data_IF_426491785482
#
_entry.id   IF_426491785482
#
_cell.length_a   1.000
_cell.length_b   1.000
_cell.length_c   1.000
_cell.angle_alpha   90.00
_cell.angle_beta   90.00
_cell.angle_gamma   90.00
#
_symmetry.space_group_name_H-M   'P 1'
#
loop_
_entity.id
_entity.type
_entity.pdbx_description
1 polymer ?
#
# COMPACT_ATOMS: atom_id res chain seq x y z
N UNK A 1 5.61 24.54 -12.98
CA UNK A 1 5.02 23.64 -13.31
C UNK A 1 5.52 23.61 -14.50
N UNK A 2 5.32 21.70 -15.13
CA UNK A 2 5.31 21.39 -16.30
C UNK A 2 4.11 21.04 -16.55
N UNK A 3 3.53 21.37 -17.85
CA UNK A 3 2.35 21.60 -18.78
C UNK A 3 1.92 19.60 -18.59
N UNK A 4 2.56 19.40 -20.01
CA UNK A 4 2.51 17.69 -19.71
C UNK A 4 1.89 17.26 -18.25
N UNK A 5 2.95 17.01 -17.34
CA UNK A 5 2.66 16.81 -15.99
C UNK A 5 1.10 17.01 -15.46
N UNK A 6 0.64 18.16 -15.34
CA UNK A 6 -0.57 18.67 -15.27
C UNK A 6 -1.91 17.93 -15.95
N UNK A 7 -1.25 17.63 -17.19
CA UNK A 7 -2.24 17.54 -18.22
C UNK A 7 -2.45 15.97 -17.85
N UNK A 8 -1.34 15.39 -17.65
CA UNK A 8 -1.44 13.62 -17.25
C UNK A 8 -1.75 13.24 -16.02
N UNK A 9 -1.64 14.07 -14.99
CA UNK A 9 -2.35 14.38 -13.63
C UNK A 9 -3.90 14.42 -13.34
N UNK A 10 -4.58 15.45 -14.44
CA UNK A 10 -6.06 15.48 -14.72
C UNK A 10 -6.46 14.24 -15.30
N UNK A 11 -6.21 13.92 -16.47
CA UNK A 11 -5.93 12.34 -17.03
C UNK A 11 -6.41 11.26 -16.36
N UNK A 12 -5.02 10.97 -15.61
CA UNK A 12 -4.86 9.73 -13.97
C UNK A 12 -7.08 9.89 -13.23
N UNK A 13 -6.29 11.29 -12.79
CA UNK A 13 -7.92 11.55 -11.53
C UNK A 13 -9.11 11.18 -12.58
N UNK A 14 -9.21 11.61 -14.05
CA UNK A 14 -10.66 11.49 -14.87
C UNK A 14 -10.56 10.06 -14.87
N UNK A 15 -9.75 8.88 -15.26
CA UNK A 15 -9.89 8.01 -15.84
C UNK A 15 -10.14 7.04 -14.28
N UNK A 16 -9.45 7.32 -13.15
CA UNK A 16 -9.99 6.84 -12.49
C UNK A 16 -10.89 6.56 -11.23
N UNK A 17 -11.89 7.69 -11.85
CA UNK A 17 -13.15 7.93 -11.32
C UNK A 17 -13.34 8.25 -9.42
N UNK A 18 -11.93 8.33 -9.31
CA UNK A 18 -11.62 9.21 -7.50
C UNK A 18 -11.24 10.45 -7.69
N UNK A 19 -11.91 10.86 -6.59
CA UNK A 19 -11.15 12.19 -5.64
C UNK A 19 -10.01 12.46 -5.17
N UNK A 20 -8.97 12.53 -5.72
CA UNK A 20 -7.82 11.82 -5.59
C UNK A 20 -7.08 13.18 -6.36
N UNK A 21 -5.37 13.31 -5.72
CA UNK A 21 -4.36 13.99 -5.95
C UNK A 21 -2.83 12.93 -6.43
N UNK A 22 -2.08 13.44 -7.53
CA UNK A 22 -1.47 12.63 -8.23
C UNK A 22 -0.17 13.24 -7.84
N UNK A 23 0.90 12.44 -7.06
CA UNK A 23 2.43 12.27 -6.93
C UNK A 23 3.17 11.72 -7.99
N UNK A 24 4.20 12.16 -8.51
CA UNK A 24 4.87 11.50 -9.54
C UNK A 24 6.36 11.11 -9.25
N UNK A 25 6.69 10.08 -9.42
CA UNK A 25 8.03 9.13 -8.75
C UNK A 25 8.27 8.47 -10.17
N UNK A 26 9.62 7.92 -9.80
CA UNK A 26 10.28 7.64 -10.99
C UNK A 26 9.86 5.51 -11.29
N UNK A 27 9.15 5.53 -9.99
CA UNK A 27 9.56 3.96 -9.98
C UNK A 27 8.38 3.63 -9.07
N UNK A 28 7.52 2.45 -9.07
CA UNK A 28 6.99 1.59 -8.03
C UNK A 28 7.47 1.59 -6.55
N UNK A 29 8.59 1.54 -6.43
CA UNK A 29 9.76 1.70 -4.98
C UNK A 29 9.48 3.18 -4.34
N UNK A 30 9.86 3.75 -5.39
CA UNK A 30 9.61 4.83 -4.75
C UNK A 30 8.08 5.68 -4.44
N UNK A 31 7.07 4.99 -5.48
CA UNK A 31 5.51 5.71 -5.01
C UNK A 31 5.24 4.65 -3.61
N UNK A 32 6.04 3.27 -3.88
CA UNK A 32 5.69 2.82 -2.22
C UNK A 32 6.32 3.58 -1.18
N UNK A 33 7.49 3.71 -1.31
CA UNK A 33 8.42 4.81 -0.38
C UNK A 33 7.79 6.30 0.06
N UNK A 34 6.97 6.76 -0.94
CA UNK A 34 6.02 7.59 -0.60
C UNK A 34 4.50 7.38 -0.10
N UNK A 35 4.13 6.47 -0.25
CA UNK A 35 2.98 5.91 0.51
C UNK A 35 3.23 5.90 2.08
N UNK A 36 4.26 5.17 2.11
CA UNK A 36 4.64 4.61 3.57
C UNK A 36 5.12 5.88 4.33
N UNK A 37 5.86 6.85 3.59
CA UNK A 37 5.93 8.31 4.54
C UNK A 37 4.86 8.86 4.47
N UNK A 38 4.22 9.07 3.77
CA UNK A 38 3.07 9.91 3.81
C UNK A 38 1.87 9.14 4.72
N UNK A 39 1.85 7.91 5.06
CA UNK A 39 0.62 6.88 6.05
C UNK A 39 1.51 7.26 7.91
N UNK A 40 2.76 7.48 7.65
CA UNK A 40 3.28 8.00 9.19
C UNK A 40 3.28 9.12 9.29
N UNK A 41 3.37 10.22 8.05
CA UNK A 41 3.24 11.58 8.56
C UNK A 41 1.80 11.38 9.05
N UNK A 42 1.05 11.06 8.18
CA UNK A 42 -0.37 10.63 9.17
C UNK A 42 -0.97 10.26 9.74
N UNK A 43 -0.31 9.34 10.11
CA UNK A 43 -0.44 8.56 11.58
C UNK A 43 0.19 9.40 12.86
N UNK A 44 1.10 9.77 12.33
CA UNK A 44 1.72 10.84 13.42
C UNK A 44 1.41 12.23 13.64
N UNK A 45 0.67 12.74 13.00
CA UNK A 45 0.04 13.99 12.77
C UNK A 45 -1.12 14.30 13.41
N UNK A 46 -2.25 13.42 12.96
CA UNK A 46 -3.25 12.93 12.89
C UNK A 46 -3.80 12.48 14.74
N UNK A 47 -3.29 11.65 14.98
CA UNK A 47 -3.33 11.00 16.45
C UNK A 47 -2.60 11.57 17.64
N UNK A 48 -2.98 11.66 18.76
CA UNK A 48 -2.59 11.86 20.13
C UNK A 48 -1.35 10.83 20.49
N UNK A 49 -1.42 9.52 19.69
CA UNK A 49 -0.94 8.58 20.05
C UNK A 49 0.42 8.24 18.88
N UNK A 50 1.41 8.46 18.53
CA UNK A 50 1.86 8.34 16.69
C UNK A 50 1.51 7.21 16.70
N UNK A 51 0.94 7.03 15.26
CA UNK A 51 0.56 5.24 14.34
C UNK A 51 1.67 5.16 13.36
N UNK A 52 2.28 4.37 13.24
CA UNK A 52 3.60 4.09 12.53
C UNK A 52 3.17 2.92 11.75
N UNK A 53 2.96 1.64 12.18
CA UNK A 53 2.68 0.44 11.72
C UNK A 53 1.95 -0.11 10.56
N UNK A 54 2.68 -0.33 9.59
CA UNK A 54 1.68 -0.87 8.46
C UNK A 54 1.71 -2.29 8.82
N UNK A 55 0.69 -3.26 8.45
CA UNK A 55 0.25 -4.49 8.52
C UNK A 55 0.28 -4.67 6.61
N UNK A 56 1.55 -5.57 6.37
CA UNK A 56 1.55 -6.43 4.60
C UNK A 56 1.22 -7.92 4.74
N UNK A 57 0.38 -8.31 3.65
CA UNK A 57 -0.37 -9.31 3.66
C UNK A 57 1.29 -10.27 2.81
N UNK A 58 1.42 -11.58 3.50
CA UNK A 58 2.12 -12.45 3.03
C UNK A 58 2.46 -12.79 1.90
N UNK A 59 3.39 -13.00 1.11
CA UNK A 59 3.98 -13.31 -0.32
C UNK A 59 3.69 -12.09 -1.10
N UNK A 60 2.93 -11.39 -0.58
CA UNK A 60 3.24 -9.76 -1.37
C UNK A 60 4.59 -8.98 -1.58
N UNK A 61 4.60 -8.13 -2.55
CA UNK A 61 6.00 -7.38 -3.17
C UNK A 61 5.63 -6.25 -3.16
N UNK A 62 6.58 -5.37 -2.94
CA UNK A 62 6.44 -3.90 -2.95
C UNK A 62 7.51 -3.08 -2.87
N UNK A 63 8.75 -3.56 -3.51
CA UNK A 63 9.94 -2.79 -4.00
C UNK A 63 10.81 -3.37 -3.26
N UNK A 64 11.85 -2.75 -3.90
CA UNK A 64 13.55 -3.67 -2.94
C UNK A 64 14.34 -2.16 -2.72
N UNK A 65 13.92 -1.03 -2.05
CA UNK A 65 14.40 0.14 -1.10
C UNK A 65 14.21 -0.71 -0.24
N UNK A 66 15.17 -0.06 0.84
CA UNK A 66 14.85 -0.84 2.23
C UNK A 66 13.91 -0.79 2.95
N UNK A 67 12.74 0.45 2.66
CA UNK A 67 11.62 0.29 3.73
C UNK A 67 10.68 -0.83 2.92
N UNK A 68 10.67 -0.20 1.54
CA UNK A 68 9.55 -1.19 0.75
C UNK A 68 9.81 -3.11 0.33
N UNK A 69 11.77 -2.76 0.63
CA UNK A 69 12.19 -4.11 1.00
C UNK A 69 11.58 -4.84 1.67
N UNK A 70 11.48 -4.01 3.07
CA UNK A 70 10.63 -4.74 4.34
C UNK A 70 9.64 -4.90 4.45
N UNK A 71 8.50 -4.05 3.69
CA UNK A 71 7.21 -4.03 3.62
C UNK A 71 6.97 -4.97 2.04
N UNK A 72 7.80 -5.81 1.50
CA UNK A 72 7.81 -6.85 1.29
C UNK A 72 7.21 -8.01 1.61
N UNK A 73 6.31 -8.94 2.09
CA UNK A 73 6.40 -9.76 3.05
C UNK A 73 6.92 -11.51 2.38
N UNK A 74 8.37 -11.30 2.26
CA UNK A 74 8.94 -12.37 1.53
C UNK A 74 10.28 -12.43 1.91
N UNK A 75 10.47 -12.97 3.19
CA UNK A 75 11.53 -13.29 3.84
C UNK A 75 12.82 -13.33 3.20
N UNK A 76 13.09 -14.31 2.36
CA UNK A 76 13.75 -14.94 1.44
C UNK A 76 14.73 -13.47 1.07
N UNK A 77 14.15 -12.72 -0.04
CA UNK A 77 14.28 -11.35 -0.34
C UNK A 77 14.70 -10.09 0.92
N UNK A 78 14.87 -10.48 1.99
CA UNK A 78 15.41 -9.79 3.03
C UNK A 78 16.72 -10.39 3.34
N UNK A 79 17.43 -11.26 3.10
CA UNK A 79 18.33 -11.88 3.35
C UNK A 79 19.85 -10.74 3.00
N UNK A 80 20.88 -10.90 3.91
CA UNK A 80 21.96 -9.77 3.92
C UNK A 80 21.57 -8.25 3.76
N UNK A 81 20.19 -7.99 3.94
CA UNK A 81 20.31 -6.37 3.73
C UNK A 81 19.88 -5.24 5.03
N UNK A 82 19.61 -6.28 6.04
CA UNK A 82 19.50 -5.75 7.34
C UNK A 82 20.77 -4.90 7.54
N UNK A 83 20.33 -3.81 8.63
CA UNK A 83 19.22 -3.11 9.69
C UNK A 83 18.41 -2.45 8.81
N UNK A 84 16.98 -3.20 9.02
CA UNK A 84 15.76 -2.79 8.22
C UNK A 84 15.20 -1.58 9.18
N UNK A 85 14.14 -0.54 8.90
CA UNK A 85 13.45 0.20 9.68
C UNK A 85 12.04 -0.50 10.46
N UNK A 86 11.98 -0.27 11.29
CA UNK A 86 10.60 -0.54 11.95
C UNK A 86 9.55 -0.61 11.62
N UNK A 87 8.31 -0.93 11.68
CA UNK A 87 6.89 -0.70 12.06
C UNK A 87 6.47 -1.49 10.51
N UNK A 88 6.78 -2.52 10.45
CA UNK A 88 6.15 -3.47 9.35
C UNK A 88 6.01 -4.88 9.91
N UNK A 89 4.56 -5.32 9.96
CA UNK A 89 4.33 -6.63 10.18
C UNK A 89 3.40 -7.46 9.40
N UNK A 90 3.58 -8.64 9.16
CA UNK A 90 3.17 -9.41 8.33
C UNK A 90 2.04 -10.16 7.98
N UNK A 91 0.74 -10.34 7.67
CA UNK A 91 -0.46 -10.81 8.14
C UNK A 91 -0.52 -12.19 6.97
N UNK A 92 -1.02 -13.29 7.59
CA UNK A 92 -1.01 -14.57 6.11
C UNK A 92 -2.00 -13.83 5.45
N UNK A 93 -3.37 -13.20 5.69
CA UNK A 93 -4.27 -12.94 5.09
C UNK A 93 -5.08 -11.59 5.52
N UNK A 94 -5.92 -11.43 4.85
CA UNK A 94 -6.92 -10.09 5.31
C UNK A 94 -7.37 -9.74 6.96
N UNK A 95 -7.68 -11.47 7.05
CA UNK A 95 -8.59 -11.90 8.66
C UNK A 95 -7.40 -11.36 9.73
N UNK A 96 -6.42 -11.79 9.34
CA UNK A 96 -5.43 -11.74 10.20
C UNK A 96 -4.71 -10.37 10.89
N UNK A 97 -4.61 -9.64 9.53
CA UNK A 97 -4.21 -8.58 8.94
C UNK A 97 -5.49 -7.15 9.77
N UNK A 98 -6.54 -7.55 9.63
CA UNK A 98 -7.79 -7.08 10.62
C UNK A 98 -7.49 -6.99 12.17
N UNK A 99 -6.92 -8.47 12.30
CA UNK A 99 -6.90 -9.26 14.00
C UNK A 99 -5.59 -8.21 14.44
N UNK A 100 -4.74 -8.02 13.59
CA UNK A 100 -3.23 -7.48 13.92
C UNK A 100 -3.66 -5.75 14.54
N UNK A 101 -4.86 -5.40 14.02
CA UNK A 101 -4.60 -4.09 14.11
C UNK A 101 -5.03 -3.54 15.58
N UNK A 102 -3.76 -2.39 15.98
CA UNK A 102 -3.47 -1.97 17.31
C UNK A 102 -3.46 -0.55 17.46
N UNK A 103 -3.19 -0.44 18.37
CA UNK A 103 -2.85 1.05 19.00
C UNK A 103 -1.86 2.21 18.28
N UNK A 104 -0.72 1.11 17.36
CA UNK A 104 0.51 2.05 16.85
C UNK A 104 0.50 1.42 15.62
N UNK A 105 -1.18 0.69 14.63
CA UNK A 105 -1.28 0.52 12.83
C UNK A 105 -1.90 2.14 12.66
N UNK A 106 -1.20 2.20 11.60
CA UNK A 106 -1.92 3.72 10.75
C UNK A 106 -2.39 2.99 9.40
N UNK A 107 -1.96 1.46 9.09
CA UNK A 107 -3.05 1.10 7.94
C UNK A 107 -2.28 -0.22 7.47
N UNK A 108 -3.02 -0.49 6.53
CA UNK A 108 -2.81 -1.96 6.05
C UNK A 108 -2.28 -1.59 4.34
N UNK A 109 -1.74 -2.07 4.20
CA UNK A 109 -0.92 -1.94 2.54
C UNK A 109 -0.46 -3.65 1.89
N UNK A 110 -1.70 -3.64 0.95
CA UNK A 110 -1.55 -4.70 -0.24
C UNK A 110 -1.91 -4.49 -1.76
N UNK A 111 -1.56 -5.61 -2.47
CA UNK A 111 -1.70 -6.04 -4.08
C UNK A 111 -3.11 -6.77 -3.56
N UNK A 112 -4.01 -6.23 -4.54
CA UNK A 112 -5.29 -6.82 -4.88
C UNK A 112 -5.03 -8.02 -5.68
N UNK A 113 -4.14 -8.33 -6.76
CA UNK A 113 -3.67 -9.32 -6.99
C UNK A 113 -1.78 -9.37 -7.05
N UNK A 114 -1.63 -10.57 -6.21
CA UNK A 114 -0.27 -10.39 -5.75
C UNK A 114 0.54 -10.83 -6.95
N UNK A 115 0.94 -10.04 -7.89
CA UNK A 115 1.47 -10.95 -8.73
C UNK A 115 2.97 -12.10 -8.57
N UNK A 116 3.88 -11.34 -8.04
CA UNK A 116 4.88 -11.83 -7.63
C UNK A 116 4.95 -13.29 -6.31
N UNK A 117 3.85 -12.83 -5.80
CA UNK A 117 3.40 -14.16 -5.08
C UNK A 117 3.23 -15.39 -5.48
N UNK A 118 2.78 -15.34 -7.20
CA UNK A 118 1.86 -16.38 -7.95
C UNK A 118 0.77 -16.08 -8.13
N UNK A 119 0.46 -15.04 -8.64
CA UNK A 119 -0.75 -14.82 -9.03
C UNK A 119 -2.12 -14.74 -8.73
N UNK A 120 -2.20 -14.56 -7.05
CA UNK A 120 -3.56 -14.75 -5.98
C UNK A 120 -4.14 -13.57 -5.99
N UNK A 121 -5.19 -13.73 -6.06
CA UNK A 121 -6.49 -12.58 -6.34
C UNK A 121 -7.11 -12.91 -4.31
N UNK A 122 -7.09 -11.04 -4.16
CA UNK A 122 -7.43 -11.57 -2.71
C UNK A 122 -9.34 -11.30 -3.05
N UNK A 123 -9.83 -12.02 -1.93
CA UNK A 123 -11.43 -12.05 -1.89
C UNK A 123 -11.98 -10.69 -1.25
N UNK A 124 -12.71 -10.17 -2.67
CA UNK A 124 -13.26 -9.04 -2.75
C UNK A 124 -14.30 -8.24 -1.26
N UNK A 125 -14.58 -9.82 -0.90
CA UNK A 125 -15.86 -9.54 0.29
C UNK A 125 -14.58 -8.71 1.46
N UNK A 126 -13.59 -9.83 1.91
CA UNK A 126 -12.70 -9.72 2.72
C UNK A 126 -11.82 -7.75 2.88
N UNK A 127 -11.42 -7.67 1.44
CA UNK A 127 -11.02 -6.49 1.11
C UNK A 127 -12.16 -4.95 1.41
N UNK A 128 -13.38 -5.63 1.12
CA UNK A 128 -14.48 -4.12 1.32
C UNK A 128 -14.72 -4.23 2.89
N UNK A 129 -14.78 -5.27 3.55
CA UNK A 129 -14.72 -5.57 4.72
C UNK A 129 -13.42 -4.68 5.93
N UNK A 130 -12.46 -5.48 4.95
CA UNK A 130 -11.12 -4.07 5.76
C UNK A 130 -11.08 -2.62 5.47
N UNK A 131 -12.00 -2.58 4.44
CA UNK A 131 -11.57 -1.19 4.25
C UNK A 131 -12.92 -0.16 4.90
N UNK A 132 -13.95 -0.75 5.06
CA UNK A 132 -14.63 -0.43 6.52
C UNK A 132 -14.19 -0.59 7.74
N UNK A 133 -13.11 -1.58 8.16
CA UNK A 133 -13.02 -1.07 9.32
C UNK A 133 -11.90 -0.19 9.31
N UNK A 134 -11.20 -0.24 8.39
CA UNK A 134 -9.70 1.06 8.65
C UNK A 134 -10.47 2.52 8.51
N UNK A 135 -11.58 2.43 7.69
CA UNK A 135 -12.47 3.84 7.51
C UNK A 135 -13.20 4.15 9.19
N UNK A 136 -13.52 3.14 9.35
CA UNK A 136 -14.01 3.47 10.82
C UNK A 136 -12.88 4.41 11.97
N UNK A 137 -11.73 3.43 11.93
CA UNK A 137 -10.78 3.53 12.71
C UNK A 137 -10.26 4.58 12.36
N UNK A 138 -10.18 5.19 11.43
CA UNK A 138 -9.52 6.90 10.72
C UNK A 138 -8.07 5.83 10.59
N UNK A 139 -7.75 4.66 9.61
CA UNK A 139 -6.68 4.49 9.04
C UNK A 139 -6.39 4.06 7.81
N UNK A 140 -5.68 4.09 7.25
CA UNK A 140 -5.11 3.95 5.92
C UNK A 140 -5.29 2.71 5.16
N UNK A 141 -6.12 2.47 3.86
CA UNK A 141 -5.72 1.16 3.23
C UNK A 141 -4.73 1.73 1.76
N UNK A 142 -4.06 1.25 2.19
CA UNK A 142 -2.74 1.25 0.96
C UNK A 142 -3.08 0.21 -0.51
N UNK A 143 -3.41 0.78 -1.34
CA UNK A 143 -3.51 -0.57 -2.64
C UNK A 143 -2.26 -0.07 -3.49
N UNK A 144 -1.61 -0.99 -3.68
CA UNK A 144 -0.41 -1.83 -4.87
C UNK A 144 -0.79 -1.70 -6.04
N UNK A 145 -1.11 -0.49 -6.83
CA UNK A 145 -1.54 -1.41 -8.43
C UNK A 145 -0.29 -1.97 -9.26
N UNK A 146 1.25 -0.42 -9.30
CA UNK A 146 1.85 -0.91 -9.76
C UNK A 146 2.67 -1.82 -11.03
N UNK A 147 2.01 -3.02 -10.78
CA UNK A 147 1.79 -4.52 -11.38
C UNK A 147 0.44 -4.61 -12.20
N UNK A 148 -1.16 -4.00 -11.57
CA UNK A 148 -2.18 -4.60 -12.10
C UNK A 148 -3.26 -2.91 -12.71
N UNK A 149 -2.60 -1.85 -11.92
CA UNK A 149 -2.98 -0.70 -12.79
C UNK A 149 -3.19 -0.45 -14.68
N UNK A 150 -3.23 0.80 -14.57
CA UNK A 150 -2.96 1.32 -15.85
C UNK A 150 -3.63 -0.10 -17.15
N UNK A 151 -5.14 -0.71 -17.13
CA UNK A 151 -5.46 -1.20 -18.23
C UNK A 151 -4.70 -2.88 -17.85
N UNK A 152 -3.51 -3.02 -17.44
CA UNK A 152 -3.14 -4.48 -17.14
C UNK A 152 -4.02 -5.60 -16.62
N UNK A 153 -4.98 -5.05 -15.98
CA UNK A 153 -5.94 -6.51 -15.47
C UNK A 153 -6.75 -5.80 -15.93
N UNK A 154 -6.92 -5.38 -17.24
CA UNK A 154 -8.62 -5.08 -17.92
C UNK A 154 -9.42 -3.52 -17.59
N UNK A 155 -9.12 -3.28 -16.27
CA UNK A 155 -9.76 -1.49 -16.01
C UNK A 155 -8.29 -0.88 -15.92
N UNK A 156 -8.86 0.50 -15.93
CA UNK A 156 -7.72 1.71 -15.07
C UNK A 156 -7.03 1.52 -13.65
N UNK A 157 -7.68 1.28 -12.45
CA UNK A 157 -7.55 0.69 -11.26
C UNK A 157 -8.54 -0.39 -11.00
N UNK A 158 -8.35 -2.22 -10.73
CA UNK A 158 -9.02 -2.56 -10.47
C UNK A 158 -9.41 -2.51 -8.95
N UNK A 159 -8.77 -1.41 -8.13
CA UNK A 159 -9.21 -0.94 -6.39
C UNK A 159 -10.67 -0.50 -6.96
#
# INVERSE_FOLDING_TARGET
>A
RIKPQEECAKKIVELSTYDMQCFFCNSGAEANETAIKLARKYGNVTFKTPKYKIITIKNSFHGRTIATLKATAQEDKHKYFAPYPDGFVYANDINEAISMIDDTTVGVMLELIQGEGGIFMQDIFQVQRLERILKEKKLLLIIDEVQTGVYRSGNFLIS
#
